data_IF_322526776138
#
_entry.id   IF_322526776138
#
_cell.length_a   1.000
_cell.length_b   1.000
_cell.length_c   1.000
_cell.angle_alpha   90.00
_cell.angle_beta   90.00
_cell.angle_gamma   90.00
#
_symmetry.space_group_name_H-M   'P 1'
#
loop_
_entity.id
_entity.type
_entity.pdbx_description
1 polymer ?
#
# COMPACT_ATOMS: atom_id res chain seq x y z
N UNK A 1 -18.67 14.17 -13.30
CA UNK A 1 -19.38 12.66 -13.17
C UNK A 1 -19.08 12.44 -11.46
N UNK A 2 -19.97 11.81 -10.61
CA UNK A 2 -19.55 11.55 -9.44
C UNK A 2 -19.65 10.08 -9.04
N UNK A 3 -18.95 9.70 -9.18
CA UNK A 3 -18.63 7.63 -8.87
C UNK A 3 -18.52 8.10 -7.25
N UNK A 4 -19.62 7.18 -6.36
CA UNK A 4 -19.44 7.03 -5.03
C UNK A 4 -20.24 5.43 -4.66
N UNK A 5 -19.39 4.90 -3.15
CA UNK A 5 -20.24 3.74 -2.70
C UNK A 5 -21.08 4.06 -1.70
N UNK A 6 -22.30 3.77 -1.59
CA UNK A 6 -23.17 3.73 -0.55
C UNK A 6 -24.07 2.24 -0.38
N UNK A 7 -24.85 2.07 0.83
CA UNK A 7 -25.94 1.00 1.08
C UNK A 7 -26.75 1.04 0.10
N UNK A 8 -26.88 0.01 -1.04
CA UNK A 8 -27.83 -0.36 -1.41
C UNK A 8 -28.75 -1.35 -0.75
N UNK A 9 -29.87 -1.92 -0.47
CA UNK A 9 -30.31 -2.75 -0.08
C UNK A 9 -29.87 -3.92 0.61
N UNK A 10 -29.32 -3.08 1.21
CA UNK A 10 -28.20 -4.01 2.48
C UNK A 10 -26.80 -4.28 2.14
N UNK A 11 -26.82 -3.85 0.64
CA UNK A 11 -25.17 -4.19 -0.15
C UNK A 11 -24.15 -3.24 0.00
N UNK A 12 -22.63 -2.54 0.42
CA UNK A 12 -22.35 -1.73 -0.48
C UNK A 12 -21.92 -1.57 -1.81
N UNK A 13 -22.96 -0.64 -2.59
CA UNK A 13 -22.79 -0.76 -4.20
C UNK A 13 -22.34 1.11 -4.52
N UNK A 14 -21.48 0.55 -5.80
CA UNK A 14 -20.87 1.47 -6.76
C UNK A 14 -22.18 1.89 -7.10
N UNK A 15 -22.02 3.11 -7.02
CA UNK A 15 -22.74 4.60 -8.10
C UNK A 15 -22.11 4.88 -8.75
N UNK A 16 -22.73 5.21 -10.20
CA UNK A 16 -22.16 6.21 -11.33
C UNK A 16 -23.47 7.35 -11.82
N UNK A 17 -23.47 8.69 -11.72
CA UNK A 17 -23.89 9.52 -11.72
C UNK A 17 -25.20 9.53 -11.20
N UNK A 18 -25.29 8.78 -9.85
CA UNK A 18 -26.79 8.61 -8.99
C UNK A 18 -27.28 7.46 -9.54
N UNK A 19 -26.87 6.68 -10.35
CA UNK A 19 -27.41 5.49 -10.85
C UNK A 19 -26.60 4.23 -9.94
N UNK A 20 -27.30 3.49 -9.04
CA UNK A 20 -26.28 1.77 -8.94
C UNK A 20 -25.87 1.09 -10.00
N UNK A 21 -24.59 0.71 -9.89
CA UNK A 21 -23.46 0.17 -10.85
C UNK A 21 -23.46 -1.11 -10.93
N UNK A 22 -23.35 -2.22 -11.40
CA UNK A 22 -22.63 -3.36 -11.39
C UNK A 22 -20.92 -3.05 -11.67
N UNK A 23 -20.32 -3.49 -10.39
CA UNK A 23 -19.03 -3.10 -10.69
C UNK A 23 -18.00 -3.98 -11.40
N UNK A 24 -18.52 -4.16 -12.66
CA UNK A 24 -17.75 -5.24 -13.88
C UNK A 24 -16.25 -4.18 -14.11
N UNK A 25 -15.37 -5.34 -14.01
CA UNK A 25 -14.19 -4.73 -14.66
C UNK A 25 -13.35 -5.34 -15.63
N UNK A 26 -13.00 -5.00 -16.92
CA UNK A 26 -11.73 -5.74 -17.30
C UNK A 26 -10.57 -4.88 -16.48
N UNK A 27 -9.73 -6.03 -16.10
CA UNK A 27 -8.15 -6.18 -15.34
C UNK A 27 -7.56 -6.28 -16.48
N UNK A 28 -6.30 -5.27 -16.95
CA UNK A 28 -5.93 -5.09 -18.04
C UNK A 28 -4.27 -4.58 -17.53
N UNK A 29 -3.12 -4.79 -18.32
CA UNK A 29 -2.19 -4.35 -18.21
C UNK A 29 -2.13 -2.44 -18.72
N UNK A 30 -1.65 -1.65 -17.91
CA UNK A 30 -1.81 -0.10 -18.39
C UNK A 30 -1.39 -0.36 -19.92
N UNK A 31 -2.39 1.16 -20.15
CA UNK A 31 -2.22 1.10 -22.05
C UNK A 31 -1.09 1.94 -22.42
N UNK A 32 -0.37 1.04 -22.98
CA UNK A 32 1.20 1.21 -23.74
C UNK A 32 0.74 1.89 -25.10
N UNK A 33 1.88 3.23 -25.09
CA UNK A 33 1.85 3.56 -26.51
C UNK A 33 2.24 2.94 -27.86
N UNK A 34 3.20 1.65 -27.38
CA UNK A 34 3.84 1.36 -28.61
C UNK A 34 2.83 0.12 -28.74
N UNK A 35 2.68 -0.82 -28.06
CA UNK A 35 2.10 -1.70 -28.29
C UNK A 35 0.93 -2.05 -27.07
N UNK A 36 -0.37 -2.06 -27.76
CA UNK A 36 -1.91 -2.20 -26.93
C UNK A 36 -2.49 -3.22 -27.14
N UNK A 37 -1.50 -4.71 -26.95
CA UNK A 37 -2.75 -5.98 -27.82
C UNK A 37 -3.97 -6.25 -26.99
N UNK A 38 -4.30 -5.96 -26.09
CA UNK A 38 -5.91 -5.48 -25.57
C UNK A 38 -6.52 -5.03 -25.86
N UNK A 39 -6.65 -3.63 -26.81
CA UNK A 39 -7.27 -3.14 -28.02
C UNK A 39 -8.63 -3.75 -28.20
N UNK A 40 -8.43 -4.78 -29.17
CA UNK A 40 -9.79 -5.41 -29.64
C UNK A 40 -10.57 -6.08 -28.31
N UNK A 41 -10.16 -6.69 -27.18
CA UNK A 41 -10.75 -7.04 -25.75
C UNK A 41 -11.81 -6.07 -25.30
N UNK A 42 -10.74 -4.56 -25.06
CA UNK A 42 -11.38 -2.88 -24.23
C UNK A 42 -12.71 -3.24 -25.43
N UNK A 43 -12.86 -3.48 -26.69
CA UNK A 43 -13.81 -2.85 -27.85
C UNK A 43 -14.85 -4.03 -27.45
N UNK A 44 -14.82 -4.96 -27.03
CA UNK A 44 -15.47 -6.42 -26.85
C UNK A 44 -16.28 -6.28 -25.71
N UNK A 45 -15.38 -5.80 -24.53
CA UNK A 45 -15.68 -5.27 -23.23
C UNK A 45 -16.84 -4.02 -23.12
N UNK A 46 -16.33 -3.14 -24.29
CA UNK A 46 -17.53 -1.77 -24.39
C UNK A 46 -18.61 -2.02 -25.24
N UNK A 47 -18.73 -2.96 -26.00
CA UNK A 47 -19.84 -3.41 -26.72
C UNK A 47 -20.48 -4.38 -25.90
N UNK A 48 -20.27 -5.15 -25.11
CA UNK A 48 -20.99 -5.47 -23.93
C UNK A 48 -21.30 -4.46 -23.05
N UNK A 49 -21.30 -3.11 -22.96
CA UNK A 49 -21.57 -2.26 -22.32
C UNK A 49 -20.77 -2.20 -20.57
N UNK A 50 -19.32 -2.83 -20.36
CA UNK A 50 -18.99 -2.76 -19.50
C UNK A 50 -17.49 -1.60 -20.05
N UNK A 51 -17.56 -0.56 -18.79
CA UNK A 51 -16.53 0.82 -19.06
C UNK A 51 -15.87 0.71 -18.33
N UNK A 52 -15.34 0.48 -17.50
CA UNK A 52 -14.55 -0.02 -15.96
C UNK A 52 -13.25 -0.73 -16.67
N UNK A 53 -11.91 -0.13 -16.43
CA UNK A 53 -11.06 -0.56 -16.54
C UNK A 53 -10.15 -0.21 -15.23
N UNK A 54 -9.49 -1.81 -14.94
CA UNK A 54 -8.47 -1.55 -13.84
C UNK A 54 -7.02 -2.17 -14.10
N UNK A 55 -6.13 -1.12 -13.95
CA UNK A 55 -4.88 -1.54 -14.34
C UNK A 55 -3.43 -0.95 -13.60
N UNK A 56 -2.62 -0.95 -13.20
CA UNK A 56 -1.16 -0.49 -12.49
C UNK A 56 -1.29 1.07 -13.11
N UNK A 57 -0.84 1.66 -11.85
CA UNK A 57 -0.06 2.63 -12.25
C UNK A 57 1.01 3.21 -11.02
N UNK A 58 1.58 4.29 -11.52
CA UNK A 58 3.10 4.51 -9.68
C UNK A 58 4.42 3.98 -10.13
N UNK A 59 4.53 3.39 -9.73
CA UNK A 59 6.08 2.64 -9.23
C UNK A 59 6.12 1.63 -10.39
N UNK A 60 5.39 1.03 -10.47
CA UNK A 60 4.93 -0.24 -11.26
C UNK A 60 3.96 -0.04 -12.17
N UNK A 61 4.06 -0.78 -13.82
CA UNK A 61 3.23 -0.96 -14.44
C UNK A 61 3.65 0.60 -15.50
N UNK A 62 3.06 1.85 -15.24
CA UNK A 62 3.17 2.39 -15.74
C UNK A 62 5.03 4.01 -16.00
N UNK A 63 4.88 3.58 -14.78
CA UNK A 63 6.46 4.10 -13.98
C UNK A 63 5.83 5.50 -14.05
N UNK A 64 4.72 6.03 -13.71
CA UNK A 64 4.84 7.54 -13.57
C UNK A 64 5.75 8.31 -12.16
N UNK A 65 5.75 7.21 -11.20
CA UNK A 65 7.07 7.44 -10.22
C UNK A 65 8.34 6.78 -10.34
N UNK A 66 8.52 7.50 -11.81
CA UNK A 66 10.04 6.96 -12.11
C UNK A 66 11.53 7.31 -11.57
N UNK A 67 11.31 8.33 -10.44
CA UNK A 67 12.45 8.59 -10.09
C UNK A 67 13.31 9.85 -10.76
N UNK A 68 14.34 10.39 -10.15
CA UNK A 68 15.38 11.07 -11.50
C UNK A 68 16.10 10.51 -12.13
N UNK A 69 16.04 11.02 -13.39
CA UNK A 69 16.95 10.19 -14.13
C UNK A 69 18.28 11.77 -14.85
N UNK A 70 18.49 11.58 -16.36
CA UNK A 70 19.58 11.94 -16.60
C UNK A 70 19.34 13.27 -17.17
N UNK A 71 19.28 14.58 -16.69
CA UNK A 71 19.17 15.90 -16.95
C UNK A 71 17.88 16.39 -16.06
N UNK A 72 16.92 15.22 -15.15
CA UNK A 72 16.07 16.01 -14.66
C UNK A 72 16.04 15.52 -13.19
N UNK A 73 15.76 16.09 -12.00
CA UNK A 73 15.78 15.74 -10.73
C UNK A 73 14.66 15.42 -10.31
N UNK A 74 13.91 15.67 -10.81
CA UNK A 74 11.89 15.00 -10.23
C UNK A 74 12.20 13.66 -10.45
N UNK A 75 10.95 13.22 -9.44
CA UNK A 75 10.82 11.78 -9.22
C UNK A 75 9.36 11.29 -9.94
N UNK A 76 8.72 12.01 -10.61
CA UNK A 76 7.61 12.13 -11.29
C UNK A 76 7.60 12.05 -12.67
N UNK A 77 6.90 11.60 -13.77
CA UNK A 77 7.12 11.88 -15.17
C UNK A 77 5.40 11.58 -15.43
N UNK A 78 4.51 12.28 -15.98
CA UNK A 78 3.32 11.92 -16.54
C UNK A 78 2.94 12.22 -17.50
N UNK A 79 3.89 12.85 -18.50
CA UNK A 79 4.56 13.25 -19.62
C UNK A 79 3.60 11.91 -20.79
N UNK A 80 3.62 11.28 -20.76
CA UNK A 80 2.94 10.11 -21.51
C UNK A 80 1.62 9.74 -20.73
N UNK A 81 0.77 9.88 -19.61
CA UNK A 81 -0.57 9.58 -19.01
C UNK A 81 -1.30 10.13 -20.26
N UNK A 82 -1.54 11.32 -20.56
CA UNK A 82 -2.51 11.74 -21.58
C UNK A 82 -2.67 10.62 -22.72
N UNK A 83 -1.57 10.77 -23.37
CA UNK A 83 -1.53 9.73 -24.40
C UNK A 83 -1.55 8.28 -24.43
N UNK A 84 -1.38 7.71 -23.28
CA UNK A 84 -1.68 6.72 -22.58
C UNK A 84 -2.94 6.36 -22.28
N UNK A 85 -3.37 6.85 -21.58
CA UNK A 85 -4.98 7.40 -21.49
C UNK A 85 -6.21 7.32 -22.71
N UNK A 86 -5.86 7.87 -23.78
CA UNK A 86 -6.24 8.30 -25.11
C UNK A 86 -6.51 6.94 -25.56
N UNK A 87 -5.06 6.08 -25.58
CA UNK A 87 -5.66 4.99 -26.48
C UNK A 87 -6.47 4.07 -25.76
N UNK A 88 -6.69 3.99 -24.83
CA UNK A 88 -8.15 3.40 -24.16
C UNK A 88 -9.25 4.07 -24.77
N UNK A 89 -9.58 5.20 -24.16
CA UNK A 89 -10.34 6.05 -24.52
C UNK A 89 -10.74 6.10 -26.36
N UNK A 90 -10.14 6.00 -27.15
CA UNK A 90 -10.09 5.58 -28.63
C UNK A 90 -10.72 4.37 -28.81
N UNK A 91 -10.44 3.29 -27.91
CA UNK A 91 -11.50 2.23 -28.47
C UNK A 91 -12.50 1.59 -27.61
N UNK A 92 -12.75 2.67 -26.78
CA UNK A 92 -14.01 3.08 -25.66
C UNK A 92 -14.23 4.29 -25.00
N UNK A 93 -14.63 5.18 -25.87
CA UNK A 93 -15.05 6.42 -25.50
C UNK A 93 -15.71 7.29 -23.96
N UNK A 94 -16.12 5.68 -23.20
CA UNK A 94 -16.80 5.96 -21.97
C UNK A 94 -16.42 5.31 -21.09
N UNK A 95 -14.64 4.73 -21.63
CA UNK A 95 -13.89 4.20 -20.12
C UNK A 95 -13.57 4.98 -19.11
N UNK A 96 -13.93 4.29 -18.22
CA UNK A 96 -13.50 5.08 -16.82
C UNK A 96 -12.62 4.13 -16.25
N UNK A 97 -11.87 4.85 -15.52
CA UNK A 97 -10.50 4.73 -15.13
C UNK A 97 -10.40 3.79 -13.34
N UNK A 98 -10.52 2.97 -13.07
CA UNK A 98 -9.80 2.32 -11.97
C UNK A 98 -8.08 2.26 -11.80
N UNK A 99 -7.37 3.50 -11.20
CA UNK A 99 -5.81 3.35 -11.19
C UNK A 99 -5.73 2.35 -9.77
N UNK A 100 -5.19 0.89 -9.88
CA UNK A 100 -4.34 0.52 -8.94
C UNK A 100 -2.64 1.08 -8.93
N UNK A 101 -2.93 1.93 -7.73
CA UNK A 101 -1.77 3.29 -8.03
C UNK A 101 -0.65 1.89 -6.99
N UNK A 102 0.39 1.45 -7.44
CA UNK A 102 1.49 0.76 -7.03
C UNK A 102 2.62 1.95 -6.41
N UNK A 103 2.79 1.64 -5.03
CA UNK A 103 3.43 2.33 -4.71
C UNK A 103 5.24 2.13 -4.17
N UNK A 104 4.91 0.53 -4.47
CA UNK A 104 6.46 -0.32 -3.66
C UNK A 104 7.53 0.58 -4.41
N UNK A 105 8.57 0.01 -3.86
CA UNK A 105 10.10 0.52 -4.46
C UNK A 105 10.95 -0.43 -4.25
N UNK A 106 10.66 -1.39 -5.17
CA UNK A 106 11.66 -2.78 -5.41
C UNK A 106 12.75 -2.34 -5.91
N UNK A 107 13.68 -2.98 -5.48
CA UNK A 107 15.55 -2.67 -6.14
C UNK A 107 15.06 -1.54 -7.29
N UNK A 108 14.55 -0.33 -6.55
CA UNK A 108 14.65 0.61 -7.79
C UNK A 108 15.85 1.85 -6.93
N UNK A 109 15.98 3.16 -8.19
CA UNK A 109 16.66 4.34 -6.92
C UNK A 109 16.29 4.66 -6.05
N UNK A 110 15.74 4.24 -6.00
CA UNK A 110 14.68 5.06 -4.20
C UNK A 110 15.75 3.92 -3.29
N UNK A 111 16.27 2.51 -3.23
CA UNK A 111 16.71 1.92 -2.58
C UNK A 111 18.26 2.65 -2.51
N UNK A 112 18.94 2.99 -3.40
CA UNK A 112 20.36 3.34 -3.63
C UNK A 112 20.23 5.05 -3.18
N UNK A 113 19.26 5.38 -3.62
CA UNK A 113 19.07 6.96 -2.71
C UNK A 113 18.83 7.41 -1.06
N UNK A 114 17.89 6.03 -0.60
CA UNK A 114 17.39 6.03 0.95
C UNK A 114 17.76 4.77 1.35
N UNK A 115 19.29 3.93 1.55
CA UNK A 115 19.23 2.92 1.85
C UNK A 115 18.70 3.00 3.27
N UNK A 116 18.90 3.66 4.26
CA UNK A 116 18.60 3.51 5.38
C UNK A 116 17.10 3.43 5.77
N UNK A 117 16.33 3.52 4.90
CA UNK A 117 14.69 3.98 5.28
C UNK A 117 14.40 2.59 4.51
N UNK A 118 15.42 1.74 3.66
CA UNK A 118 14.59 0.32 3.35
C UNK A 118 14.73 -0.47 4.54
N UNK A 119 13.47 -1.28 3.85
CA UNK A 119 13.73 -3.25 4.55
C UNK A 119 15.05 -3.40 5.30
N UNK A 120 15.04 -3.91 5.70
CA UNK A 120 16.14 -5.02 6.23
C UNK A 120 15.35 -6.40 6.89
N UNK A 121 15.69 -6.79 6.29
CA UNK A 121 15.35 -9.23 6.42
C UNK A 121 16.21 -9.50 7.58
N UNK A 122 15.96 -10.83 7.86
CA UNK A 122 17.12 -11.22 8.73
C UNK A 122 18.28 -12.07 8.06
N UNK A 123 18.24 -12.16 6.96
CA UNK A 123 19.16 -12.67 5.98
C UNK A 123 20.35 -11.22 5.68
N UNK A 124 19.51 -10.20 5.89
CA UNK A 124 20.36 -8.52 5.56
C UNK A 124 20.24 -8.36 4.30
N UNK A 125 19.14 -8.14 3.54
CA UNK A 125 18.69 -8.01 2.64
C UNK A 125 17.69 -6.35 2.66
N UNK A 126 18.08 -5.66 1.66
CA UNK A 126 17.59 -4.46 1.40
C UNK A 126 16.56 -4.14 -0.06
N UNK A 127 15.78 -4.62 -0.11
CA UNK A 127 15.20 -5.03 -1.27
C UNK A 127 13.99 -3.79 -1.53
N UNK A 128 13.65 -3.39 -0.73
CA UNK A 128 12.43 -1.96 -0.87
C UNK A 128 11.97 -1.14 0.30
N UNK A 129 11.30 -0.44 -0.05
CA UNK A 129 11.11 0.99 1.02
C UNK A 129 10.22 0.01 2.36
N UNK A 130 10.68 0.14 3.29
CA UNK A 130 10.25 0.02 4.95
C UNK A 130 8.72 0.74 4.75
N UNK A 131 7.99 -0.05 4.78
CA UNK A 131 6.24 0.56 5.11
C UNK A 131 6.49 1.81 6.02
N UNK A 132 7.64 1.52 7.08
CA UNK A 132 7.30 2.20 8.36
C UNK A 132 8.74 3.84 7.88
N UNK A 133 8.95 3.92 6.91
CA UNK A 133 9.39 5.17 6.58
C UNK A 133 8.53 6.18 6.03
N UNK A 134 8.83 7.06 7.16
CA UNK A 134 8.20 8.58 7.26
C UNK A 134 8.71 9.11 5.90
N UNK A 135 9.84 9.24 5.22
CA UNK A 135 10.45 9.95 3.61
C UNK A 135 9.28 8.83 2.81
N UNK A 136 9.57 7.62 2.53
CA UNK A 136 8.77 6.78 1.60
C UNK A 136 7.05 7.45 1.37
N UNK A 137 6.26 7.11 3.02
CA UNK A 137 5.04 7.99 3.40
C UNK A 137 5.02 9.16 2.90
N UNK A 138 5.89 9.95 2.52
CA UNK A 138 5.14 11.38 2.41
C UNK A 138 5.56 11.63 1.08
N UNK A 139 6.47 10.88 0.20
CA UNK A 139 6.61 10.97 -1.28
C UNK A 139 5.62 10.21 -1.68
N UNK A 140 5.14 9.07 -1.30
CA UNK A 140 4.26 8.05 -1.83
C UNK A 140 3.00 9.33 -1.68
N UNK A 141 2.42 9.95 -0.48
CA UNK A 141 1.20 10.95 -0.36
C UNK A 141 1.62 12.20 -2.00
N UNK A 142 3.09 12.89 -1.60
CA UNK A 142 2.96 13.87 -2.86
C UNK A 142 2.94 13.04 -4.40
N UNK A 143 3.09 11.84 -4.50
CA UNK A 143 3.04 11.07 -5.48
C UNK A 143 1.51 11.38 -6.26
N UNK A 144 0.62 10.69 -5.10
CA UNK A 144 -0.76 10.67 -5.75
C UNK A 144 -1.25 11.59 -6.01
N UNK A 145 -0.95 12.90 -4.64
CA UNK A 145 -1.57 14.66 -5.44
C UNK A 145 -1.29 15.12 -6.39
N UNK A 146 -0.04 14.94 -6.91
CA UNK A 146 1.08 15.12 -8.15
C UNK A 146 0.09 14.46 -9.50
N UNK A 147 -0.25 13.40 -9.15
CA UNK A 147 -0.71 12.01 -10.11
C UNK A 147 -2.34 12.58 -10.26
N UNK A 148 -3.35 12.68 -9.04
CA UNK A 148 -4.19 13.61 -9.47
C UNK A 148 -4.71 15.04 -9.90
N UNK A 149 -3.57 16.01 -9.56
CA UNK A 149 -3.05 17.29 -10.17
C UNK A 149 -3.22 17.01 -11.46
N UNK A 150 -2.14 16.12 -11.92
CA UNK A 150 -1.69 15.83 -13.43
C UNK A 150 -3.35 15.87 -14.34
N UNK A 151 -3.82 14.54 -14.00
CA UNK A 151 -5.15 14.04 -13.98
C UNK A 151 -6.69 15.42 -14.34
N UNK A 152 -6.49 15.66 -13.31
CA UNK A 152 -7.39 16.87 -13.57
C UNK A 152 -6.69 18.45 -14.45
N UNK A 153 -5.87 18.46 -14.62
CA UNK A 153 -5.40 19.20 -15.59
C UNK A 153 -5.20 18.90 -16.98
N UNK A 154 -5.31 17.56 -17.28
CA UNK A 154 -5.23 17.44 -18.60
C UNK A 154 -6.90 16.57 -18.56
N UNK A 155 -7.59 16.96 -17.88
CA UNK A 155 -9.29 16.86 -18.28
C UNK A 155 -9.58 15.81 -17.90
N UNK A 156 -9.19 14.37 -16.87
CA UNK A 156 -9.23 12.79 -16.88
C UNK A 156 -9.75 12.91 -15.56
N UNK A 157 -9.66 13.86 -14.83
CA UNK A 157 -10.26 13.37 -13.19
C UNK A 157 -11.08 13.14 -13.04
N UNK A 158 -12.35 13.28 -13.89
CA UNK A 158 -13.77 12.77 -14.20
C UNK A 158 -14.14 11.66 -15.00
N UNK A 159 -13.16 11.42 -14.89
CA UNK A 159 -13.50 9.30 -15.39
C UNK A 159 -12.39 8.32 -14.78
N UNK A 160 -12.36 8.62 -13.27
CA UNK A 160 -11.55 7.88 -12.64
C UNK A 160 -12.70 7.69 -11.58
N UNK A 161 -12.87 6.25 -11.33
CA UNK A 161 -13.93 6.23 -10.65
C UNK A 161 -13.14 5.29 -9.23
N UNK A 162 -12.15 5.14 -8.88
CA UNK A 162 -11.30 4.56 -7.47
C UNK A 162 -9.73 4.99 -7.86
N UNK A 163 -9.08 5.24 -6.76
CA UNK A 163 -7.44 5.15 -6.22
C UNK A 163 -7.53 4.19 -5.98
N UNK A 164 -7.14 2.58 -6.43
CA UNK A 164 -6.53 1.84 -5.28
C UNK A 164 -5.21 1.76 -5.12
N UNK A 165 -4.94 2.50 -3.70
CA UNK A 165 -3.06 2.13 -3.47
C UNK A 165 -2.69 0.70 -2.97
N UNK A 166 -1.53 0.83 -3.38
CA UNK A 166 -1.12 -0.88 -3.40
C UNK A 166 0.45 -0.51 -3.05
N UNK A 167 0.89 -1.64 -2.37
CA UNK A 167 2.88 -1.68 -2.38
C UNK A 167 2.90 -2.97 -1.69
N UNK A 168 4.22 -3.52 -2.06
CA UNK A 168 4.80 -4.68 -1.92
C UNK A 168 4.46 -5.58 -2.57
N UNK A 169 5.36 -6.50 -2.85
CA UNK A 169 5.51 -7.53 -4.09
C UNK A 169 4.17 -7.77 -4.62
N UNK A 170 3.00 -8.13 -4.17
CA UNK A 170 1.95 -8.35 -4.90
C UNK A 170 0.79 -7.06 -5.19
N UNK A 171 1.41 -5.77 -4.46
CA UNK A 171 0.45 -4.63 -4.71
C UNK A 171 -0.70 -4.80 -3.68
N UNK A 172 -0.46 -5.44 -3.00
CA UNK A 172 -1.54 -6.11 -1.74
C UNK A 172 -1.64 -5.78 -0.34
N UNK A 173 -0.44 -4.92 -0.16
CA UNK A 173 0.69 -4.47 1.17
C UNK A 173 1.07 -5.70 1.89
N UNK A 174 1.42 -6.72 1.24
CA UNK A 174 2.05 -8.01 1.72
C UNK A 174 3.97 -7.34 0.94
N UNK A 175 4.76 -7.81 1.71
CA UNK A 175 5.80 -7.56 1.66
C UNK A 175 6.42 -8.76 1.27
N UNK A 176 7.45 -8.64 0.33
CA UNK A 176 7.87 -9.38 -1.09
C UNK A 176 9.02 -10.75 0.11
N UNK A 177 10.01 -10.63 0.73
CA UNK A 177 10.84 -11.70 0.30
C UNK A 177 10.85 -12.13 2.24
N UNK A 178 10.00 -10.93 3.34
CA UNK A 178 9.99 -11.48 4.56
C UNK A 178 8.43 -11.54 5.13
N UNK A 179 7.76 -11.65 4.11
CA UNK A 179 6.14 -12.40 3.85
C UNK A 179 5.88 -13.80 3.55
N UNK A 180 5.24 -14.52 4.66
CA UNK A 180 4.91 -16.24 4.66
C UNK A 180 6.30 -16.83 3.85
N UNK A 181 7.94 -16.47 4.03
CA UNK A 181 8.40 -17.33 4.00
C UNK A 181 9.14 -17.31 5.13
N UNK A 182 10.69 -17.87 5.33
CA UNK A 182 11.77 -18.28 6.11
C UNK A 182 12.18 -16.91 6.58
N UNK A 183 12.55 -16.04 5.80
CA UNK A 183 13.33 -14.81 6.15
C UNK A 183 12.02 -13.79 6.69
N UNK A 184 12.67 -13.44 8.12
CA UNK A 184 11.81 -12.52 8.55
C UNK A 184 11.77 -11.19 8.36
N UNK A 185 10.52 -10.42 8.85
CA UNK A 185 11.83 -8.80 8.78
C UNK A 185 10.49 -7.86 9.87
N UNK A 186 10.29 -6.66 9.54
CA UNK A 186 11.37 -5.76 9.15
C UNK A 186 12.24 -5.34 11.05
N UNK A 187 13.70 -5.14 10.44
CA UNK A 187 14.28 -4.87 11.30
C UNK A 187 15.04 -3.67 11.09
N UNK A 188 14.77 -3.02 10.45
CA UNK A 188 14.86 -1.84 9.94
C UNK A 188 15.05 -0.50 10.75
N UNK A 189 15.98 0.86 11.07
CA UNK A 189 16.12 2.09 11.54
C UNK A 189 14.10 2.34 12.06
N UNK A 190 13.50 2.75 10.46
CA UNK A 190 12.46 3.01 10.54
C UNK A 190 11.23 2.15 11.39
N UNK A 191 11.20 0.66 11.29
CA UNK A 191 10.77 -0.17 11.70
C UNK A 191 10.50 -0.01 13.37
N UNK A 192 12.10 0.01 13.41
CA UNK A 192 12.41 -0.21 15.09
C UNK A 192 11.82 1.24 16.06
N UNK A 193 11.77 2.27 15.42
CA UNK A 193 11.19 3.64 15.78
C UNK A 193 9.75 3.49 15.46
N UNK A 194 9.23 3.07 14.65
CA UNK A 194 7.57 2.96 14.83
C UNK A 194 7.32 2.11 15.75
N UNK A 195 7.58 1.02 16.03
CA UNK A 195 7.52 -0.23 16.92
C UNK A 195 7.25 0.65 18.17
N UNK A 196 8.56 0.99 18.87
CA UNK A 196 9.08 1.45 19.83
C UNK A 196 7.40 2.93 20.23
N UNK A 197 7.40 3.80 19.04
CA UNK A 197 6.43 4.69 19.65
C UNK A 197 5.03 4.08 19.16
N UNK A 198 4.86 2.77 19.01
CA UNK A 198 3.17 1.99 18.99
C UNK A 198 3.57 1.76 20.40
N UNK A 199 4.63 1.06 21.15
CA UNK A 199 4.43 0.24 22.05
C UNK A 199 4.14 1.33 23.57
N UNK A 200 4.93 2.72 23.12
CA UNK A 200 4.42 3.70 24.01
C UNK A 200 2.55 3.90 23.58
N UNK A 201 2.53 4.38 22.51
CA UNK A 201 0.85 4.53 22.66
C UNK A 201 0.18 3.49 22.73
N UNK A 202 0.28 2.05 23.03
CA UNK A 202 -0.55 1.43 23.50
C UNK A 202 -0.86 0.77 24.90
N UNK A 203 0.46 0.84 25.69
CA UNK A 203 0.77 1.25 26.98
C UNK A 203 0.36 2.28 27.60
N UNK A 204 0.25 3.43 27.08
CA UNK A 204 -0.14 4.53 27.56
C UNK A 204 1.29 4.98 28.07
N UNK A 205 2.48 4.83 27.48
CA UNK A 205 3.98 5.26 28.19
C UNK A 205 4.42 4.95 29.65
N UNK A 206 3.55 3.73 30.03
CA UNK A 206 3.67 3.31 31.15
C UNK A 206 4.38 1.53 31.09
N UNK A 207 5.61 2.13 31.45
CA UNK A 207 6.79 0.84 31.18
C UNK A 207 6.50 0.18 32.07
N UNK A 208 5.64 0.17 33.44
CA UNK A 208 5.35 -1.06 34.62
C UNK A 208 4.25 -1.63 33.68
N UNK A 209 3.26 -1.09 33.02
CA UNK A 209 2.12 -1.77 32.16
C UNK A 209 3.00 -2.80 30.65
N UNK A 210 3.49 -1.98 30.15
CA UNK A 210 5.00 -3.08 28.97
C UNK A 210 5.63 -4.38 30.05
N UNK A 211 6.08 -3.91 30.90
CA UNK A 211 6.65 -5.16 31.84
C UNK A 211 5.90 -6.37 32.19
N UNK A 212 4.80 -5.90 32.52
CA UNK A 212 3.96 -6.69 32.62
C UNK A 212 2.93 -7.48 31.82
N UNK A 213 2.94 -6.80 30.81
CA UNK A 213 2.40 -7.07 29.62
C UNK A 213 3.16 -8.60 29.02
N UNK A 214 4.42 -8.06 29.12
CA UNK A 214 5.83 -8.76 28.27
C UNK A 214 6.43 -10.05 29.63
N UNK A 215 5.92 -9.94 30.76
CA UNK A 215 6.16 -10.64 31.46
C UNK A 215 8.09 -10.55 31.59
N UNK A 216 8.48 -9.51 31.39
CA UNK A 216 9.73 -9.18 31.17
C UNK A 216 9.79 -8.04 32.47
N UNK A 217 10.82 -7.82 33.41
CA UNK A 217 11.69 -6.75 34.30
C UNK A 217 12.18 -5.63 33.92
N UNK A 218 13.13 -5.94 33.14
CA UNK A 218 14.19 -5.25 31.87
C UNK A 218 13.34 -4.60 30.63
N UNK A 219 11.87 -5.22 30.29
CA UNK A 219 11.74 -4.24 29.32
C UNK A 219 11.11 -2.76 29.20
N UNK A 220 11.88 -2.09 28.27
CA UNK A 220 12.32 -0.68 28.03
C UNK A 220 11.46 -0.68 26.97
N UNK A 221 10.47 1.08 26.36
CA UNK A 221 10.18 1.27 25.03
C UNK A 221 11.53 1.60 24.08
N UNK A 222 12.79 2.45 25.08
CA UNK A 222 13.86 2.57 24.07
C UNK A 222 14.76 1.49 23.88
N UNK A 223 14.49 0.11 24.56
CA UNK A 223 15.29 -1.50 24.22
C UNK A 223 14.79 -2.06 23.15
N UNK A 224 13.26 -1.88 23.56
CA UNK A 224 12.56 -2.48 22.88
C UNK A 224 12.35 -2.52 21.19
N UNK A 225 12.87 -3.88 20.85
CA UNK A 225 13.05 -4.61 19.77
C UNK A 225 12.01 -5.32 18.77
N UNK A 226 11.88 -5.27 17.24
CA UNK A 226 11.80 -6.26 16.79
C UNK A 226 11.91 -7.44 17.35
N UNK A 227 10.95 -8.49 17.58
CA UNK A 227 11.42 -10.21 17.83
C UNK A 227 12.53 -10.37 16.55
N UNK A 228 13.53 -11.10 17.08
CA UNK A 228 14.55 -12.10 16.32
C UNK A 228 13.87 -12.74 15.46
N UNK A 229 14.74 -13.18 14.59
CA UNK A 229 14.08 -14.52 13.59
C UNK A 229 13.78 -15.96 14.03
N UNK A 230 14.44 -15.99 15.48
CA UNK A 230 14.40 -17.28 16.37
C UNK A 230 13.19 -16.88 16.63
N UNK A 231 12.72 -15.59 17.57
CA UNK A 231 11.67 -15.69 18.48
C UNK A 231 10.46 -15.80 17.67
N UNK A 232 10.56 -15.57 16.25
CA UNK A 232 9.34 -15.33 15.46
C UNK A 232 8.98 -16.99 15.41
N UNK A 233 10.24 -17.14 14.72
CA UNK A 233 10.10 -19.21 14.10
C UNK A 233 9.95 -19.79 15.13
N UNK A 234 10.38 -19.83 16.56
CA UNK A 234 9.76 -20.65 17.75
C UNK A 234 8.52 -20.59 18.00
N UNK A 235 8.25 -21.97 17.91
CA UNK A 235 6.97 -22.68 18.41
C UNK A 235 7.46 -23.61 19.60
N UNK A 236 6.04 -23.68 20.71
CA UNK A 236 6.11 -24.42 21.41
C UNK A 236 5.11 -25.65 21.56
N UNK A 237 4.10 -25.91 20.39
CA UNK A 237 3.23 -26.94 20.04
C UNK A 237 2.78 -27.00 19.14
N UNK A 238 3.51 -27.93 18.12
CA UNK A 238 3.39 -27.93 16.37
C UNK A 238 3.43 -26.07 15.79
N UNK A 239 2.57 -25.52 15.95
CA UNK A 239 2.30 -23.56 14.94
C UNK A 239 2.04 -22.99 15.87
N UNK A 240 1.92 -23.42 17.31
CA UNK A 240 1.13 -22.53 18.07
C UNK A 240 2.20 -22.13 19.57
N UNK A 241 2.29 -20.98 19.45
CA UNK A 241 3.43 -20.35 20.70
C UNK A 241 2.80 -20.08 21.80
N UNK A 242 3.57 -19.80 23.10
CA UNK A 242 3.18 -19.99 24.32
C UNK A 242 2.79 -18.49 24.54
N UNK A 243 1.22 -17.99 24.22
CA UNK A 243 1.00 -16.52 24.84
C UNK A 243 1.06 -16.15 25.96
N UNK A 244 2.57 -16.66 27.28
CA UNK A 244 2.86 -16.44 28.12
C UNK A 244 4.62 -15.75 28.17
N UNK A 245 4.80 -16.97 27.65
CA UNK A 245 6.75 -16.72 26.91
C UNK A 245 6.86 -15.84 25.32
N UNK A 246 5.90 -16.17 24.10
CA UNK A 246 6.15 -15.35 23.42
C UNK A 246 5.64 -13.84 23.27
N UNK A 247 5.33 -13.37 24.02
CA UNK A 247 4.35 -11.83 23.76
C UNK A 247 4.86 -11.00 23.03
N UNK A 248 6.35 -10.88 23.38
CA UNK A 248 6.85 -9.57 21.97
C UNK A 248 6.58 -10.60 20.63
N UNK A 249 7.04 -11.70 20.27
CA UNK A 249 6.58 -12.23 19.25
C UNK A 249 4.99 -12.10 18.53
N UNK A 250 4.38 -12.38 19.77
CA UNK A 250 2.60 -12.46 19.35
C UNK A 250 2.22 -10.93 19.57
N UNK A 251 2.89 -9.90 19.91
CA UNK A 251 2.30 -8.59 20.05
C UNK A 251 2.81 -8.18 18.31
N UNK A 252 3.82 -8.57 17.81
CA UNK A 252 4.36 -8.13 16.48
C UNK A 252 3.75 -8.89 15.02
N UNK A 253 3.35 -10.19 15.42
CA UNK A 253 2.23 -11.09 14.49
C UNK A 253 0.99 -10.78 14.75
N UNK A 254 0.93 -10.31 15.63
CA UNK A 254 -0.99 -9.74 15.51
C UNK A 254 -1.11 -7.94 14.80
N UNK A 255 0.27 -7.55 14.49
CA UNK A 255 -0.02 -5.65 13.83
C UNK A 255 1.21 -6.32 12.84
N UNK A 256 1.47 -7.24 12.13
CA UNK A 256 2.17 -7.17 10.76
C UNK A 256 1.60 -6.57 9.25
N UNK A 257 0.14 -7.36 10.04
CA UNK A 257 -0.72 -7.11 8.58
C UNK A 257 -1.22 -5.44 9.33
N UNK A 258 -1.13 -5.35 9.80
CA UNK A 258 -1.34 -3.76 10.59
C UNK A 258 -0.90 -2.38 10.12
N UNK A 259 0.44 -2.47 10.01
CA UNK A 259 1.41 -1.60 8.83
C UNK A 259 -0.18 -1.11 7.52
N UNK A 260 -0.11 -2.46 7.38
CA UNK A 260 -1.56 -1.96 6.32
C UNK A 260 -2.53 -0.43 6.06
N UNK A 261 -3.40 -1.01 7.63
CA UNK A 261 -3.82 -0.28 8.25
C UNK A 261 -3.67 1.28 8.31
N UNK A 262 -2.60 1.41 9.06
CA UNK A 262 -1.48 2.28 9.31
C UNK A 262 -1.29 3.25 8.65
N UNK A 263 -0.86 2.78 6.82
CA UNK A 263 -0.11 3.24 5.63
C UNK A 263 -2.18 3.67 5.12
N UNK A 264 -2.80 2.78 5.09
CA UNK A 264 -4.03 3.25 4.81
C UNK A 264 -4.99 4.93 5.34
N UNK A 265 -4.22 4.86 6.84
CA UNK A 265 -4.73 6.06 7.59
C UNK A 265 -3.63 7.47 7.06
N UNK A 266 -2.78 7.15 6.70
CA UNK A 266 -1.80 8.18 6.23
C UNK A 266 -2.67 8.77 5.20
N UNK A 267 -3.42 8.28 4.13
CA UNK A 267 -3.60 8.62 2.88
C UNK A 267 -5.13 9.27 3.49
N UNK A 268 -5.95 9.09 4.56
CA UNK A 268 -7.43 9.18 4.40
C UNK A 268 -7.46 9.80 5.79
N UNK A 269 -6.41 10.46 6.57
CA UNK A 269 -6.17 10.82 7.27
C UNK A 269 -7.06 10.88 8.87
N UNK A 270 -8.08 9.53 8.81
CA UNK A 270 -8.96 8.63 9.98
C UNK A 270 -7.83 7.49 10.74
N UNK A 271 -7.42 8.11 11.83
CA UNK A 271 -7.05 6.81 12.63
C UNK A 271 -8.62 6.28 12.95
N UNK A 272 -8.42 5.03 13.23
CA UNK A 272 -9.21 4.36 13.11
C UNK A 272 -10.10 4.74 14.60
N UNK A 273 -10.90 5.43 14.84
CA UNK A 273 -11.67 5.47 16.25
C UNK A 273 -12.29 4.32 16.98
N UNK A 274 -11.23 4.27 17.93
CA UNK A 274 -11.96 2.60 18.70
C UNK A 274 -13.40 3.10 18.70
N UNK A 275 -13.60 1.59 18.53
CA UNK A 275 -15.46 1.63 18.90
C UNK A 275 -14.91 1.40 20.42
N UNK A 276 -15.25 2.54 21.47
CA UNK A 276 -15.48 2.34 22.38
C UNK A 276 -16.76 1.97 22.64
N UNK A 277 -17.30 0.33 23.52
CA UNK A 277 -17.98 -0.27 24.15
C UNK A 277 -19.59 0.61 23.62
N UNK A 278 -20.95 0.21 22.86
CA UNK A 278 -22.43 0.36 23.22
C UNK A 278 -22.24 -0.55 24.31
N UNK A 279 -23.04 0.39 25.52
CA UNK A 279 -23.76 -0.06 26.58
C UNK A 279 -25.35 -0.21 26.00
#
# INVERSE_FOLDING_TARGET
>A
MHAHVKMHEGTPTLFLDGHPAFAGYMWTGAPDLEHFPVAPIVRRYAEAGIHLYAFYTGSQGSKEWCGPGAGYDGHFDFSLTEARLGKLLYNDPDARFHFRVHLDMYDSWWCEMYPEECELGSGGTRASASFASTIWREQAKAFLKAYIGHLKKIGLADRVIAYQTGAGGTGEWVKGECSMAAECGDYSTPMRRYFQNWLRAKYDNDEKTLCAAWNRSDATFASAAVPSETEQLHTSHFLFRDPATNRPSSTITRRWPICAPTCWSIFTGRSKRRRTDRR
#
